data_IF_646378559159
#
_entry.id   IF_646378559159
#
_cell.length_a   1.000
_cell.length_b   1.000
_cell.length_c   1.000
_cell.angle_alpha   90.00
_cell.angle_beta   90.00
_cell.angle_gamma   90.00
#
_symmetry.space_group_name_H-M   'P 1'
#
loop_
_entity.id
_entity.type
_entity.pdbx_description
1 polymer ?
#
# COMPACT_ATOMS: atom_id res chain seq x y z
N UNK A 1 -19.57 18.58 -8.18
CA UNK A 1 -18.38 17.88 -7.59
C UNK A 1 -18.93 17.05 -6.77
N UNK A 2 -18.64 15.92 -6.56
CA UNK A 2 -19.21 14.85 -5.65
C UNK A 2 -18.82 14.77 -4.30
N UNK A 3 -19.16 14.61 -3.39
CA UNK A 3 -18.97 14.36 -1.81
C UNK A 3 -17.72 13.35 -1.68
N UNK A 4 -16.99 12.23 -2.56
CA UNK A 4 -16.19 11.62 -2.23
C UNK A 4 -14.94 12.31 -2.36
N UNK A 5 -14.91 13.07 -4.29
CA UNK A 5 -14.05 14.09 -3.78
C UNK A 5 -13.67 15.10 -3.10
N UNK A 6 -14.41 15.36 -2.76
CA UNK A 6 -14.43 16.82 -1.73
C UNK A 6 -13.69 16.27 -0.42
N UNK A 7 -14.37 14.90 -0.09
CA UNK A 7 -13.96 14.15 1.28
C UNK A 7 -12.15 14.06 0.91
N UNK A 8 -11.77 13.59 -0.42
CA UNK A 8 -10.41 13.30 -0.69
C UNK A 8 -9.78 14.66 -0.84
N UNK A 9 -10.00 15.93 -1.28
CA UNK A 9 -9.35 16.83 -0.66
C UNK A 9 -8.87 17.07 0.12
N UNK A 10 -10.24 17.23 1.41
CA UNK A 10 -10.09 17.29 2.51
C UNK A 10 -8.78 16.73 3.61
N UNK A 11 -9.14 15.22 3.20
CA UNK A 11 -7.62 14.67 3.67
C UNK A 11 -6.47 14.89 2.93
N UNK A 12 -6.06 15.11 1.99
CA UNK A 12 -5.30 15.17 1.41
C UNK A 12 -4.61 16.32 1.69
N UNK A 13 -5.41 17.50 2.39
CA UNK A 13 -5.44 18.48 3.01
C UNK A 13 -4.52 18.70 4.43
N UNK A 14 -5.10 17.92 4.82
CA UNK A 14 -5.25 17.72 6.27
C UNK A 14 -3.83 16.44 6.56
N UNK A 15 -3.57 15.60 5.50
CA UNK A 15 -1.69 15.06 5.31
C UNK A 15 -0.69 15.65 5.65
N UNK A 16 -1.06 17.30 4.14
CA UNK A 16 -0.20 17.86 4.02
C UNK A 16 0.32 18.42 5.49
N UNK A 17 -0.66 19.00 6.40
CA UNK A 17 -1.07 19.70 7.24
C UNK A 17 -0.37 18.89 8.46
N UNK A 18 -0.36 17.41 8.29
CA UNK A 18 0.47 16.78 8.87
C UNK A 18 1.83 16.56 8.51
N UNK A 19 2.23 16.83 7.72
CA UNK A 19 3.80 16.45 6.93
C UNK A 19 4.54 17.78 7.56
N UNK A 20 4.08 18.95 7.33
CA UNK A 20 4.73 20.17 8.07
C UNK A 20 4.45 20.67 8.89
N UNK A 21 3.71 20.16 10.45
CA UNK A 21 3.83 19.79 11.26
C UNK A 21 5.07 19.33 12.00
N UNK A 22 5.27 17.68 11.38
CA UNK A 22 6.62 16.91 11.04
C UNK A 22 7.65 17.23 10.56
N UNK A 23 7.65 18.67 10.29
CA UNK A 23 9.01 19.15 9.28
C UNK A 23 9.18 18.31 7.91
N UNK A 24 8.33 17.83 7.55
CA UNK A 24 7.86 17.69 6.18
C UNK A 24 7.42 18.16 5.18
N UNK A 25 7.94 18.50 3.52
CA UNK A 25 6.92 18.90 2.78
C UNK A 25 5.79 18.10 2.64
N UNK A 26 5.26 19.29 2.11
CA UNK A 26 3.96 19.02 1.44
C UNK A 26 3.89 18.25 0.55
N UNK A 27 3.21 16.81 0.05
CA UNK A 27 3.01 16.22 -1.08
C UNK A 27 4.02 15.26 -0.56
N UNK A 28 5.06 15.12 0.16
CA UNK A 28 5.47 13.65 0.62
C UNK A 28 5.32 12.48 0.97
N UNK A 29 3.84 12.47 0.73
CA UNK A 29 3.16 11.39 0.90
C UNK A 29 1.86 11.02 0.59
N UNK A 30 2.18 9.72 -0.52
CA UNK A 30 1.45 9.35 -1.30
C UNK A 30 0.00 9.10 -0.63
N UNK A 31 -1.51 9.32 -0.83
CA UNK A 31 -2.52 8.72 -0.42
C UNK A 31 -3.26 7.97 -1.87
N UNK A 32 -2.92 6.62 -1.24
CA UNK A 32 -3.52 5.56 -1.26
C UNK A 32 -4.94 5.06 -1.31
N UNK A 33 -6.10 5.57 -1.94
CA UNK A 33 -7.60 5.75 -2.26
C UNK A 33 -7.77 4.11 -2.39
N UNK A 34 -7.92 3.17 -1.17
CA UNK A 34 -8.67 2.08 -1.28
C UNK A 34 -10.46 2.38 -1.78
N UNK A 35 -10.23 1.29 -2.74
CA UNK A 35 -11.68 1.46 -2.90
C UNK A 35 -12.36 0.37 -3.47
N UNK A 36 -12.04 -0.43 -2.52
CA UNK A 36 -12.48 -1.82 -2.79
C UNK A 36 -14.11 -2.13 -1.90
N UNK A 37 -14.91 -2.57 -2.64
CA UNK A 37 -16.77 -3.01 -2.52
C UNK A 37 -16.77 -1.61 -3.03
N UNK A 38 -16.15 -0.53 -4.21
CA UNK A 38 -17.10 0.78 -4.54
C UNK A 38 -17.06 0.29 -6.32
N UNK A 39 -17.81 0.96 -7.09
CA UNK A 39 -17.44 0.89 -8.11
C UNK A 39 -16.82 1.81 -9.23
N UNK A 40 -16.66 1.50 -10.23
CA UNK A 40 -15.80 2.05 -11.28
C UNK A 40 -15.98 3.84 -11.17
N UNK A 41 -17.38 3.97 -11.37
CA UNK A 41 -18.08 5.56 -11.27
C UNK A 41 -17.36 6.52 -10.11
N UNK A 42 -16.98 5.40 -8.74
CA UNK A 42 -16.31 6.44 -7.86
C UNK A 42 -14.48 6.32 -7.93
N UNK A 43 -13.84 5.98 -8.62
CA UNK A 43 -12.50 6.23 -9.08
C UNK A 43 -12.86 7.40 -10.20
N UNK A 44 -13.44 7.04 -11.34
CA UNK A 44 -13.52 7.93 -12.21
C UNK A 44 -14.32 9.84 -11.13
N UNK A 45 -14.89 9.47 -10.28
CA UNK A 45 -15.24 10.81 -9.77
C UNK A 45 -13.51 11.55 -9.22
N UNK A 46 -13.01 10.36 -8.61
CA UNK A 46 -11.94 11.12 -7.56
C UNK A 46 -10.80 11.14 -8.37
N UNK A 47 -10.46 9.99 -9.44
CA UNK A 47 -9.57 10.92 -10.71
C UNK A 47 -10.00 12.17 -11.62
N UNK A 48 -10.92 12.74 -11.40
CA UNK A 48 -11.55 13.86 -12.06
C UNK A 48 -10.87 14.74 -10.70
N UNK A 49 -11.08 14.83 -9.76
CA UNK A 49 -10.78 15.27 -9.10
C UNK A 49 -9.33 15.28 -8.74
N UNK A 50 -8.40 15.15 -9.42
CA UNK A 50 -7.00 14.97 -9.24
C UNK A 50 -6.59 13.72 -8.32
N UNK A 51 -6.74 12.57 -7.63
CA UNK A 51 -6.77 11.40 -7.27
C UNK A 51 -5.35 10.65 -8.70
N UNK A 52 -4.85 10.21 -8.07
CA UNK A 52 -3.89 9.33 -8.95
C UNK A 52 -3.21 7.78 -8.32
N UNK A 53 -3.83 7.66 -7.04
CA UNK A 53 -3.33 6.04 -6.72
C UNK A 53 -4.38 5.87 -6.39
N UNK A 54 -4.77 4.77 -6.47
CA UNK A 54 -5.95 3.66 -5.89
C UNK A 54 -5.48 2.32 -5.42
N UNK A 55 -6.08 1.32 -4.54
CA UNK A 55 -6.03 0.68 -3.72
C UNK A 55 -6.99 -0.26 -3.60
N UNK A 56 -6.25 -1.27 -4.42
CA UNK A 56 -7.38 -2.87 -4.17
C UNK A 56 -6.89 -3.87 -2.97
N UNK A 57 -7.82 -4.90 -2.75
CA UNK A 57 -7.52 -5.46 -2.12
C UNK A 57 -7.91 -6.87 -2.63
N UNK A 58 -8.90 -7.11 -3.41
CA UNK A 58 -9.62 -8.24 -4.08
C UNK A 58 -9.48 -8.25 -5.76
N UNK A 59 -8.88 -9.46 -5.70
CA UNK A 59 -8.24 -9.52 -7.49
C UNK A 59 -9.45 -9.77 -8.38
N UNK A 60 -10.50 -10.06 -8.36
CA UNK A 60 -11.52 -9.86 -8.87
C UNK A 60 -11.95 -8.80 -9.11
N UNK A 61 -12.34 -7.85 -8.17
CA UNK A 61 -12.51 -6.74 -7.98
C UNK A 61 -12.02 -5.71 -8.86
N UNK A 62 -10.59 -6.08 -8.15
CA UNK A 62 -9.25 -5.36 -9.30
C UNK A 62 -9.29 -5.51 -10.65
N UNK A 63 -9.39 -7.07 -11.19
CA UNK A 63 -9.69 -6.95 -12.91
C UNK A 63 -10.84 -6.38 -13.53
N UNK A 64 -11.27 -6.50 -12.88
CA UNK A 64 -12.77 -6.19 -13.57
C UNK A 64 -12.42 -4.40 -13.75
N UNK A 65 -12.06 -3.29 -12.63
CA UNK A 65 -11.73 -1.68 -12.55
C UNK A 65 -10.42 -1.31 -13.24
N UNK A 66 -9.98 -2.40 -13.76
CA UNK A 66 -8.61 -2.09 -14.33
C UNK A 66 -8.48 -1.73 -15.60
N UNK A 67 -9.51 -3.21 -16.29
CA UNK A 67 -10.11 -3.10 -17.57
C UNK A 67 -10.70 -1.84 -18.01
N UNK A 68 -11.41 -1.25 -17.04
CA UNK A 68 -12.82 -0.61 -17.14
C UNK A 68 -12.31 0.93 -17.31
N UNK A 69 -11.17 1.09 -17.02
CA UNK A 69 -10.19 2.09 -16.75
C UNK A 69 -8.91 2.24 -16.97
N UNK A 70 -9.05 1.34 -18.33
CA UNK A 70 -7.45 1.13 -19.55
C UNK A 70 -7.16 2.63 -19.64
N UNK A 71 -5.95 3.13 -20.48
CA UNK A 71 -5.74 4.18 -20.52
C UNK A 71 -6.44 5.77 -19.46
N UNK A 72 -6.82 5.21 -18.38
CA UNK A 72 -6.12 6.46 -17.53
C UNK A 72 -4.88 6.70 -17.19
N UNK A 73 -4.06 7.84 -17.15
CA UNK A 73 -3.48 8.23 -16.12
C UNK A 73 -3.33 8.19 -14.59
N UNK A 74 -2.92 6.99 -13.94
CA UNK A 74 -2.78 6.71 -12.59
C UNK A 74 -2.09 5.49 -11.94
N UNK A 75 -1.62 5.58 -11.12
CA UNK A 75 -1.07 3.90 -10.43
C UNK A 75 -1.75 2.92 -9.92
N UNK A 76 -1.80 1.89 -10.03
CA UNK A 76 -2.40 0.82 -9.13
C UNK A 76 -1.73 -0.20 -8.19
N UNK A 77 -2.28 0.27 -6.90
CA UNK A 77 -1.89 -0.29 -6.01
C UNK A 77 -2.67 -1.25 -5.79
N UNK A 78 -1.99 -2.64 -5.65
CA UNK A 78 -2.55 -4.04 -4.63
C UNK A 78 -2.28 -4.26 -3.42
N UNK A 79 -3.60 -4.02 -2.46
CA UNK A 79 -2.88 -3.53 -0.73
C UNK A 79 -3.44 -5.36 -0.28
N UNK A 80 -4.15 -5.81 -0.88
CA UNK A 80 -4.15 -7.55 0.05
C UNK A 80 -3.31 -7.99 0.00
N UNK A 81 -3.91 -9.62 0.39
CA UNK A 81 -2.89 -10.72 0.63
C UNK A 81 -3.09 -11.33 -0.81
N UNK A 82 -1.54 -11.55 -1.12
CA UNK A 82 -1.27 -12.31 -2.71
C UNK A 82 -1.11 -13.84 -2.52
N UNK A 83 -2.43 -14.65 -2.69
CA UNK A 83 -1.99 -15.86 -3.28
C UNK A 83 -0.91 -16.16 -4.47
N UNK A 84 -0.13 -17.39 -4.33
CA UNK A 84 1.37 -17.37 -5.10
C UNK A 84 0.07 -17.79 -6.54
N UNK A 85 -0.82 -17.95 -6.54
CA UNK A 85 -1.20 -18.97 -8.18
C UNK A 85 -1.61 -17.50 -8.75
N UNK A 86 -1.93 -16.31 -8.51
CA UNK A 86 -2.68 -15.26 -8.54
C UNK A 86 -1.82 -13.83 -8.42
N UNK A 87 -0.45 -14.54 -8.37
CA UNK A 87 0.31 -13.77 -8.43
C UNK A 87 0.80 -12.66 -9.59
N UNK A 88 1.45 -13.49 -11.06
CA UNK A 88 0.96 -13.47 -12.12
C UNK A 88 -0.02 -12.75 -12.92
N UNK A 89 -1.12 -12.55 -12.33
CA UNK A 89 -2.19 -12.27 -12.66
C UNK A 89 -2.94 -10.75 -12.25
N UNK A 90 -2.20 -10.77 -10.84
CA UNK A 90 -2.44 -9.41 -10.30
C UNK A 90 -1.16 -8.16 -11.16
N UNK A 91 -0.16 -8.97 -11.39
CA UNK A 91 0.81 -7.94 -11.89
C UNK A 91 0.67 -7.42 -13.80
N UNK A 92 -0.14 -8.26 -13.99
CA UNK A 92 -1.02 -7.65 -15.31
C UNK A 92 -1.66 -6.62 -15.07
N UNK A 93 -1.88 -5.82 -13.90
CA UNK A 93 -2.68 -4.72 -13.32
C UNK A 93 -2.29 -3.53 -12.51
N UNK A 94 -1.77 -4.34 -11.70
CA UNK A 94 -1.02 -3.20 -11.12
C UNK A 94 0.41 -2.94 -10.75
N UNK A 95 0.49 -1.74 -10.78
CA UNK A 95 1.94 -1.08 -10.69
C UNK A 95 2.69 -1.39 -9.35
N UNK A 96 2.15 -1.56 -8.29
CA UNK A 96 2.80 -1.47 -6.69
C UNK A 96 1.63 -2.42 -6.22
N UNK A 97 2.56 -3.44 -5.34
CA UNK A 97 2.08 -4.77 -4.52
C UNK A 97 2.60 -4.34 -3.29
N UNK A 98 1.72 -4.25 -2.10
CA UNK A 98 2.31 -3.94 -0.81
C UNK A 98 2.15 -5.17 -0.19
N UNK A 99 2.33 -6.33 -0.70
CA UNK A 99 1.99 -7.61 0.50
C UNK A 99 2.97 -8.80 0.04
N UNK A 100 4.37 -8.18 -0.39
CA UNK A 100 5.29 -9.40 -0.24
C UNK A 100 5.58 -9.95 0.71
N UNK A 101 5.13 -11.32 1.24
CA UNK A 101 4.75 -11.86 2.41
C UNK A 101 6.07 -12.70 2.73
N UNK A 102 6.24 -13.29 1.59
CA UNK A 102 6.76 -15.04 1.70
C UNK A 102 7.71 -15.41 0.24
N UNK A 103 8.45 -16.40 0.14
CA UNK A 103 9.19 -16.85 -1.26
C UNK A 103 8.44 -16.90 -2.49
N UNK A 104 7.38 -17.54 -2.45
CA UNK A 104 6.49 -18.39 -3.24
C UNK A 104 5.44 -17.29 -3.78
N UNK A 105 5.53 -15.88 -3.38
CA UNK A 105 4.51 -14.54 -4.17
C UNK A 105 6.07 -14.15 -4.85
N UNK A 106 6.84 -13.93 -4.11
CA UNK A 106 8.38 -13.23 -5.09
C UNK A 106 8.87 -14.49 -6.22
N UNK A 107 8.84 -15.59 -6.03
CA UNK A 107 8.78 -16.70 -7.47
C UNK A 107 7.97 -16.84 -8.50
N UNK A 108 6.63 -16.54 -8.05
CA UNK A 108 5.62 -16.44 -8.40
C UNK A 108 5.95 -15.20 -9.96
N UNK A 109 6.12 -14.26 -8.69
CA UNK A 109 6.41 -13.35 -9.92
C UNK A 109 7.84 -12.90 -10.65
N UNK A 110 8.29 -13.80 -10.14
CA UNK A 110 9.50 -13.75 -11.10
C UNK A 110 9.82 -13.93 -12.85
N UNK A 111 8.41 -14.31 -12.44
CA UNK A 111 7.73 -15.27 -14.12
C UNK A 111 6.63 -14.49 -15.08
N UNK A 112 6.47 -13.55 -13.90
CA UNK A 112 5.52 -12.15 -14.50
C UNK A 112 6.23 -11.79 -15.93
N UNK A 113 5.61 -11.04 -17.01
CA UNK A 113 5.87 -10.53 -17.90
C UNK A 113 5.85 -8.93 -17.94
N UNK A 114 5.71 -8.46 -16.91
CA UNK A 114 5.27 -6.73 -15.74
C UNK A 114 6.06 -6.76 -15.10
N UNK A 115 7.11 -5.41 -14.59
CA UNK A 115 8.06 -5.46 -13.66
C UNK A 115 6.71 -4.67 -12.96
N UNK A 116 6.84 -4.81 -11.08
CA UNK A 116 5.78 -4.09 -10.45
C UNK A 116 7.11 -3.92 -9.55
N UNK A 117 6.52 -2.39 -8.83
CA UNK A 117 6.93 -2.01 -7.30
C UNK A 117 6.92 -2.79 -6.51
N UNK A 118 7.39 -2.91 -4.94
CA UNK A 118 6.95 -3.98 -4.53
C UNK A 118 7.28 -3.50 -2.89
N UNK A 119 6.72 -4.21 -1.86
CA UNK A 119 6.82 -3.58 -0.06
C UNK A 119 6.86 -5.06 0.15
N UNK A 120 7.76 -5.11 0.88
CA UNK A 120 7.87 -6.34 2.06
C UNK A 120 6.95 -6.02 2.99
N UNK A 121 5.86 -7.06 2.96
CA UNK A 121 4.98 -6.97 4.28
C UNK A 121 5.32 -7.86 6.14
N UNK A 122 5.18 -6.80 6.38
CA UNK A 122 5.55 -7.37 7.82
C UNK A 122 4.57 -7.65 9.16
N UNK A 123 4.31 -8.75 9.95
CA UNK A 123 3.68 -9.09 10.45
C UNK A 123 4.62 -8.48 12.16
N UNK A 124 3.59 -7.40 12.72
CA UNK A 124 3.39 -7.09 13.63
C UNK A 124 2.76 -7.57 14.92
N UNK A 125 2.64 -8.87 14.67
CA UNK A 125 1.41 -9.78 15.18
C UNK A 125 2.86 -11.06 16.21
N UNK A 126 1.78 -11.90 17.18
CA UNK A 126 2.60 -12.89 16.86
C UNK A 126 1.68 -13.64 16.24
N UNK A 127 0.48 -13.80 15.71
CA UNK A 127 -0.05 -14.57 14.99
C UNK A 127 0.41 -14.70 13.13
N UNK A 128 0.88 -16.10 13.42
CA UNK A 128 1.55 -16.48 12.03
C UNK A 128 0.62 -16.32 11.09
N UNK A 129 -1.24 -16.13 11.21
CA UNK A 129 -2.47 -16.58 10.23
C UNK A 129 -1.92 -15.21 9.46
N UNK A 130 -1.89 -14.05 9.94
CA UNK A 130 -1.99 -12.49 9.88
C UNK A 130 -0.75 -12.23 8.17
N UNK A 131 -0.44 -13.54 8.06
CA UNK A 131 0.75 -12.72 7.04
C UNK A 131 1.90 -11.96 7.29
N UNK A 132 2.88 -11.65 6.21
CA UNK A 132 3.82 -10.98 6.46
C UNK A 132 5.58 -11.68 7.17
N UNK A 133 6.26 -11.23 7.20
CA UNK A 133 7.74 -11.83 7.75
C UNK A 133 7.59 -11.43 8.99
N UNK A 134 8.25 -11.85 10.19
CA UNK A 134 7.92 -12.36 11.55
C UNK A 134 9.35 -11.29 11.85
N UNK A 135 10.08 -11.21 11.19
CA UNK A 135 11.12 -10.40 12.01
C UNK A 135 12.44 -9.97 10.73
N UNK A 136 13.49 -9.01 11.41
CA UNK A 136 14.25 -8.49 10.12
C UNK A 136 15.27 -9.59 9.67
N UNK A 137 15.84 -10.73 10.12
CA UNK A 137 16.63 -11.44 9.32
C UNK A 137 15.39 -12.54 7.98
N UNK A 138 13.98 -12.50 8.31
CA UNK A 138 12.90 -13.12 7.21
C UNK A 138 13.11 -11.91 5.97
N UNK A 139 13.14 -10.54 6.49
CA UNK A 139 12.78 -9.70 5.81
C UNK A 139 13.31 -8.94 5.18
N UNK A 140 15.32 -9.31 5.26
CA UNK A 140 16.30 -9.26 4.91
C UNK A 140 16.44 -10.40 3.39
N UNK A 141 16.26 -11.48 4.15
CA UNK A 141 16.24 -12.72 3.50
C UNK A 141 15.50 -12.71 2.18
N UNK A 142 14.23 -12.25 2.17
CA UNK A 142 13.07 -11.89 1.16
C UNK A 142 13.80 -10.50 0.58
N UNK A 143 14.17 -9.68 1.10
CA UNK A 143 14.73 -8.57 0.41
C UNK A 143 15.92 -8.79 -0.81
N UNK A 144 16.80 -10.06 -0.07
CA UNK A 144 18.02 -10.68 -0.90
C UNK A 144 17.10 -11.37 -2.39
N UNK A 145 16.36 -12.28 -2.05
CA UNK A 145 15.81 -12.75 -2.97
C UNK A 145 14.71 -11.51 -4.18
N UNK A 146 14.12 -11.03 -3.56
CA UNK A 146 13.47 -9.72 -4.23
C UNK A 146 14.79 -9.08 -5.26
N UNK A 147 15.70 -8.55 -4.45
CA UNK A 147 16.53 -7.93 -5.13
C UNK A 147 17.63 -8.98 -6.27
N UNK A 148 17.31 -9.79 -6.63
CA UNK A 148 18.31 -10.91 -7.38
C UNK A 148 16.74 -11.22 -8.73
N UNK A 149 15.72 -10.06 -8.89
CA UNK A 149 14.37 -10.65 -9.86
C UNK A 149 14.61 -8.86 -10.49
N UNK A 150 14.66 -9.07 -11.94
CA UNK A 150 14.32 -7.85 -13.15
C UNK A 150 12.81 -7.66 -12.53
N UNK A 151 11.87 -8.26 -12.43
CA UNK A 151 10.25 -8.05 -12.46
C UNK A 151 9.77 -7.52 -11.12
N UNK A 152 10.68 -7.43 -10.01
CA UNK A 152 10.08 -6.31 -8.89
C UNK A 152 11.44 -5.37 -8.09
N UNK A 153 10.42 -4.23 -7.97
CA UNK A 153 11.54 -3.67 -7.83
C UNK A 153 11.07 -3.34 -6.32
N UNK A 154 11.82 -3.04 -5.22
CA UNK A 154 12.12 -3.08 -3.77
C UNK A 154 11.87 -1.70 -3.26
N UNK A 155 10.61 -1.55 -2.88
CA UNK A 155 10.60 0.42 -2.72
C UNK A 155 10.79 0.33 -1.27
N UNK A 156 10.57 -0.83 -0.34
CA UNK A 156 10.41 -0.70 1.30
C UNK A 156 9.28 -1.78 2.12
N UNK A 157 8.91 -0.91 3.10
CA UNK A 157 8.16 -2.40 4.14
C UNK A 157 6.80 -1.83 4.08
N UNK A 158 5.80 -2.27 4.09
CA UNK A 158 4.21 -2.38 4.42
C UNK A 158 3.99 -3.07 5.75
N UNK A 159 2.77 -2.47 6.89
CA UNK A 159 2.70 -2.66 7.87
C UNK A 159 1.11 -2.27 8.27
N UNK A 160 0.72 -2.80 8.69
CA UNK A 160 -0.90 -2.87 9.65
C UNK A 160 -0.23 -2.76 10.98
N UNK A 161 -0.83 -1.77 11.93
CA UNK A 161 -0.66 -1.61 13.23
C UNK A 161 -1.91 -2.73 13.49
N UNK A 162 -1.30 -3.52 14.98
CA UNK A 162 -2.11 -4.33 15.89
C UNK A 162 -3.19 -3.59 16.41
N UNK A 163 -4.56 -4.24 16.70
CA UNK A 163 -5.42 -3.45 17.53
C UNK A 163 -5.26 -3.42 18.78
N UNK A 164 -4.03 -4.07 19.18
CA UNK A 164 -4.45 -4.12 20.79
C UNK A 164 -3.14 -3.28 21.15
N UNK A 165 -2.41 -2.85 20.05
CA UNK A 165 -0.96 -1.80 20.54
C UNK A 165 -1.21 -0.38 20.15
N UNK A 166 -0.68 0.32 20.76
CA UNK A 166 -0.78 1.72 20.50
C UNK A 166 0.04 1.94 19.21
N UNK A 167 -0.96 2.55 17.65
CA UNK A 167 -0.44 2.98 16.55
C UNK A 167 1.31 3.78 16.25
N UNK A 168 1.35 4.38 17.31
CA UNK A 168 3.01 5.19 17.51
C UNK A 168 3.98 3.99 17.90
N UNK A 169 3.71 3.27 18.86
CA UNK A 169 4.69 1.84 19.19
C UNK A 169 4.56 0.92 17.96
N UNK A 170 3.61 0.42 17.35
CA UNK A 170 3.96 -0.31 16.13
C UNK A 170 4.63 0.37 14.68
N UNK A 171 4.17 1.62 14.64
CA UNK A 171 4.58 2.31 13.87
C UNK A 171 6.25 3.13 13.83
N UNK A 172 6.67 2.83 14.88
CA UNK A 172 8.16 3.02 15.32
C UNK A 172 9.01 1.51 15.70
N UNK A 173 8.18 0.76 15.51
CA UNK A 173 9.23 -0.68 14.73
C UNK A 173 9.23 -0.74 13.51
N UNK A 174 8.34 -0.08 12.78
CA UNK A 174 8.21 -0.53 11.20
C UNK A 174 9.50 0.50 10.55
N UNK A 175 9.67 1.56 11.28
CA UNK A 175 10.62 2.57 11.05
C UNK A 175 11.89 2.23 11.82
N UNK A 176 12.12 1.30 12.59
CA UNK A 176 13.30 0.40 12.69
C UNK A 176 13.67 -0.97 11.83
N UNK A 177 12.80 -1.41 11.69
CA UNK A 177 12.87 -2.14 10.32
C UNK A 177 13.20 -1.74 8.88
N UNK A 178 12.55 -0.30 8.76
CA UNK A 178 12.74 0.25 7.33
C UNK A 178 14.44 0.51 7.49
N UNK A 179 14.45 1.03 8.50
CA UNK A 179 15.76 1.32 8.52
C UNK A 179 17.12 0.49 8.68
N UNK A 180 16.42 -1.02 9.43
CA UNK A 180 17.33 -2.20 9.04
C UNK A 180 17.77 -2.28 7.33
N UNK A 181 16.25 -2.54 6.78
CA UNK A 181 16.34 -2.49 5.46
C UNK A 181 16.96 -1.45 4.18
N UNK A 182 17.24 -0.22 4.88
CA UNK A 182 17.59 0.35 4.17
C UNK A 182 19.09 0.95 3.73
N UNK A 183 19.78 -0.03 5.43
CA UNK A 183 21.35 -0.60 4.95
C UNK A 183 21.61 -0.91 4.40
N UNK A 184 21.17 -1.99 4.57
CA UNK A 184 21.79 -3.41 3.31
C UNK A 184 21.34 -2.55 1.58
N UNK A 185 19.86 -2.07 1.80
CA UNK A 185 18.84 -1.77 0.34
C UNK A 185 18.82 -0.52 -0.09
N UNK A 186 19.41 0.56 0.35
CA UNK A 186 19.18 2.00 0.08
C UNK A 186 18.47 2.79 -0.42
N UNK A 187 18.12 1.84 -1.50
CA UNK A 187 16.79 1.97 -2.69
C UNK A 187 15.11 1.52 -1.85
N UNK A 188 15.37 0.92 -0.80
CA UNK A 188 14.22 0.17 -0.42
C UNK A 188 13.76 1.15 1.24
N UNK A 189 13.43 2.39 1.02
CA UNK A 189 13.60 3.34 1.57
C UNK A 189 11.59 3.84 2.08
N UNK A 190 10.93 3.17 1.27
CA UNK A 190 9.82 3.63 1.49
C UNK A 190 9.24 3.15 2.69
N UNK A 191 8.05 3.38 3.01
CA UNK A 191 7.29 2.73 3.90
C UNK A 191 5.66 3.40 3.85
N UNK A 192 5.30 2.23 3.60
CA UNK A 192 3.40 1.85 3.48
C UNK A 192 2.65 1.25 4.74
N UNK A 193 2.12 2.51 5.55
CA UNK A 193 1.43 2.53 6.60
C UNK A 193 0.81 3.70 7.08
N UNK A 194 -0.36 3.09 8.24
CA UNK A 194 -1.35 4.47 7.92
C UNK A 194 -2.95 3.85 7.27
N UNK A 195 -3.60 3.96 7.96
CA UNK A 195 -5.04 3.80 7.33
C UNK A 195 -5.88 4.85 8.24
N UNK A 196 -7.16 4.65 7.61
CA UNK A 196 -7.99 5.82 8.18
C UNK A 196 -8.62 6.40 9.56
N UNK A 197 -7.92 5.07 10.62
CA UNK A 197 -7.59 5.54 12.14
C UNK A 197 -6.29 6.50 12.59
N UNK A 198 -5.20 5.87 11.98
CA UNK A 198 -4.10 5.42 12.31
C UNK A 198 -3.04 6.57 11.75
N UNK A 199 -3.34 7.01 10.52
CA UNK A 199 -2.69 7.58 9.63
C UNK A 199 -1.75 9.19 10.25
N UNK A 200 -2.05 9.82 11.15
CA UNK A 200 -1.45 11.01 11.86
C UNK A 200 -0.34 10.27 12.55
N UNK A 201 -0.31 9.34 13.60
CA UNK A 201 0.69 8.48 14.22
C UNK A 201 1.94 8.08 12.75
N UNK A 202 1.50 7.46 11.52
CA UNK A 202 2.02 6.73 10.63
C UNK A 202 2.75 7.81 9.78
N UNK A 203 2.39 8.98 9.75
CA UNK A 203 3.28 10.28 8.65
C UNK A 203 4.26 10.69 9.90
N UNK A 204 3.63 10.66 11.21
CA UNK A 204 4.71 11.26 12.34
C UNK A 204 5.93 10.07 12.50
N UNK A 205 5.80 9.14 12.30
CA UNK A 205 6.74 7.97 12.19
C UNK A 205 7.51 7.96 10.51
N UNK A 206 7.57 8.50 10.09
CA UNK A 206 7.59 8.47 8.42
C UNK A 206 7.58 7.61 7.65
N UNK A 207 5.96 7.57 7.37
CA UNK A 207 5.00 6.72 6.72
C UNK A 207 5.20 7.52 4.92
N UNK A 208 5.96 7.03 4.03
CA UNK A 208 5.86 7.61 2.52
C UNK A 208 4.23 7.44 2.17
N UNK A 209 3.79 6.02 1.99
CA UNK A 209 2.68 6.24 1.63
C UNK A 209 1.52 5.69 2.92
N UNK A 210 0.32 6.61 2.82
CA UNK A 210 -1.26 6.11 3.62
C UNK A 210 -2.16 5.26 2.64
N UNK A 211 -2.58 4.55 3.54
CA UNK A 211 -4.11 3.47 2.47
C UNK A 211 -5.47 3.94 3.50
N UNK A 212 -5.97 4.68 3.01
CA UNK A 212 -6.99 5.58 3.37
C UNK A 212 -8.38 4.80 2.42
N UNK A 213 -9.55 4.28 3.11
CA UNK A 213 -10.86 3.77 2.13
C UNK A 213 -11.81 4.67 2.92
N UNK A 214 -12.67 4.44 4.07
CA UNK A 214 -14.05 4.77 4.59
C UNK A 214 -13.73 6.21 4.54
N UNK A 215 -12.67 6.79 5.19
CA UNK A 215 -12.69 8.24 4.91
C UNK A 215 -13.17 9.07 4.10
N UNK A 216 -12.70 8.62 2.83
CA UNK A 216 -12.99 9.16 1.07
C UNK A 216 -13.78 8.78 0.71
N UNK A 217 -14.40 6.92 0.76
CA UNK A 217 -15.01 6.26 -0.29
C UNK A 217 -16.60 6.35 0.40
N UNK A 218 -16.19 6.50 1.73
CA UNK A 218 -17.91 6.64 2.71
C UNK A 218 -18.04 4.86 3.21
N UNK A 219 -19.35 5.16 3.42
CA UNK A 219 -19.91 3.61 3.94
C UNK A 219 -19.89 2.90 2.70
N UNK A 220 -19.97 1.55 2.76
CA UNK A 220 -19.68 0.33 1.60
C UNK A 220 -21.10 0.50 1.33
N UNK A 221 -21.61 0.32 -0.08
CA UNK A 221 -22.75 0.20 -0.50
C UNK A 221 -23.22 -0.93 -0.41
N UNK A 222 -24.68 -0.91 -0.07
CA UNK A 222 -25.79 -2.04 0.57
C UNK A 222 -25.56 -3.14 -0.36
N UNK A 223 -25.11 -4.36 -0.73
CA UNK A 223 -25.17 -5.11 -1.55
C UNK A 223 -26.94 -5.40 -1.60
N UNK A 224 -27.64 -4.69 -2.75
CA UNK A 224 -29.32 -5.16 -3.00
C UNK A 224 -29.12 -6.76 -3.71
#
# INVERSE_FOLDING_TARGET
MGEAAARWRAVRDEINAECERNGRAPDSVTLVVVTKFHPVSLIEELWDAGARDFGESRHQDAVIKAAALEGKDFTWHFVGQVQSNKARAIAKYADVIHSLDRVSVVEALRTSENRVDGFIELNLTPDPERGGVANPDEMLSLAELISSTDTIELRGVMAVAPLEESPAAAFERVAAWSAALTQEFPNANQVSTGMSADWKEAVAAGATHVRIGTSITGKRPSTG
#
